data_IF_602424570153
#
_entry.id   IF_602424570153
#
_cell.length_a   1.000
_cell.length_b   1.000
_cell.length_c   1.000
_cell.angle_alpha   90.00
_cell.angle_beta   90.00
_cell.angle_gamma   90.00
#
_symmetry.space_group_name_H-M   'P 1'
#
loop_
_entity.id
_entity.type
_entity.pdbx_description
1 polymer ?
#
# COMPACT_ATOMS: atom_id res chain seq x y z
N UNK A 1 6.63 -10.66 -8.64
CA UNK A 1 5.70 -11.88 -7.13
C UNK A 1 4.59 -10.90 -6.75
N UNK A 2 5.34 -9.76 -6.30
CA UNK A 2 4.57 -8.28 -6.14
C UNK A 2 3.89 -7.29 -7.03
N UNK A 3 4.55 -7.55 -8.22
CA UNK A 3 4.39 -6.57 -9.21
C UNK A 3 3.19 -7.12 -10.00
N UNK A 4 3.67 -8.61 -10.53
CA UNK A 4 2.97 -9.59 -11.14
C UNK A 4 0.98 -9.36 -9.98
N UNK A 5 0.93 -9.48 -8.86
CA UNK A 5 -0.23 -9.47 -8.17
C UNK A 5 -0.82 -8.02 -8.37
N UNK A 6 0.19 -6.97 -8.24
CA UNK A 6 -0.56 -5.64 -8.67
C UNK A 6 -0.80 -5.75 -10.29
N UNK A 7 -0.64 -6.72 -11.02
CA UNK A 7 -0.75 -6.38 -12.75
C UNK A 7 -0.23 -5.13 -13.38
N UNK A 8 0.81 -4.43 -12.03
CA UNK A 8 1.84 -3.29 -12.85
C UNK A 8 2.82 -3.21 -12.31
N UNK A 9 4.22 -2.43 -13.22
CA UNK A 9 5.14 -2.08 -12.05
C UNK A 9 5.33 -1.22 -10.68
N UNK A 10 6.22 -1.72 -9.71
CA UNK A 10 5.97 -1.07 -8.90
C UNK A 10 6.64 0.77 -8.69
N UNK A 11 5.74 1.79 -8.64
CA UNK A 11 6.01 3.26 -8.55
C UNK A 11 7.18 3.13 -7.96
N UNK A 12 8.20 4.69 -8.13
CA UNK A 12 9.46 4.71 -7.49
C UNK A 12 9.60 5.16 -5.90
N UNK A 13 7.84 5.43 -5.43
CA UNK A 13 7.78 5.61 -3.72
C UNK A 13 6.74 4.05 -3.66
N UNK A 14 6.83 3.28 -4.28
CA UNK A 14 6.62 1.72 -3.15
C UNK A 14 7.99 1.01 -3.11
N UNK A 15 7.62 0.12 -2.33
CA UNK A 15 8.52 -0.75 -1.50
C UNK A 15 8.34 -2.42 -1.45
N UNK A 16 8.81 -3.26 -0.97
CA UNK A 16 8.35 -4.32 -0.61
C UNK A 16 8.63 -5.38 0.55
N UNK A 17 8.85 -5.12 1.95
CA UNK A 17 8.43 -5.77 3.13
C UNK A 17 8.35 -7.20 3.25
N UNK A 18 9.36 -8.00 3.45
CA UNK A 18 9.06 -9.49 3.64
C UNK A 18 8.52 -9.18 5.33
N UNK A 19 7.43 -10.05 5.88
CA UNK A 19 6.64 -10.11 7.62
C UNK A 19 7.78 -10.64 8.55
N UNK A 20 8.16 -12.43 7.65
CA UNK A 20 8.97 -12.71 8.65
C UNK A 20 10.87 -12.51 8.23
N UNK A 21 10.91 -11.23 7.73
CA UNK A 21 12.39 -10.88 7.85
C UNK A 21 13.20 -11.73 6.50
N UNK A 22 12.62 -12.88 6.33
CA UNK A 22 13.14 -13.52 5.35
C UNK A 22 13.31 -13.41 3.73
N UNK A 23 14.17 -13.09 2.93
CA UNK A 23 13.94 -12.20 1.90
C UNK A 23 14.13 -13.00 0.54
N UNK A 24 13.89 -14.55 1.11
CA UNK A 24 13.66 -15.32 0.11
C UNK A 24 12.67 -15.83 0.13
N UNK A 25 11.30 -15.64 0.76
CA UNK A 25 10.48 -16.39 1.38
C UNK A 25 9.35 -15.09 0.73
N UNK A 26 8.94 -15.66 -0.84
CA UNK A 26 8.45 -14.76 -2.01
C UNK A 26 6.97 -14.95 -1.96
N UNK A 27 6.70 -15.96 -1.00
CA UNK A 27 4.71 -16.01 -1.09
C UNK A 27 3.98 -14.63 -0.71
N UNK A 28 2.95 -14.80 -1.15
CA UNK A 28 2.28 -13.16 -1.54
C UNK A 28 1.90 -12.89 0.18
N UNK A 29 1.91 -14.18 1.03
CA UNK A 29 0.69 -13.91 2.41
C UNK A 29 2.42 -13.45 3.21
N UNK A 30 3.58 -13.26 2.69
CA UNK A 30 4.72 -13.08 3.31
C UNK A 30 5.07 -11.81 2.65
N UNK A 31 4.27 -11.24 1.98
CA UNK A 31 5.20 -9.55 1.25
C UNK A 31 3.77 -8.26 1.65
N UNK A 32 4.34 -7.31 2.06
CA UNK A 32 3.90 -6.48 2.39
C UNK A 32 4.36 -5.18 0.92
N UNK A 33 3.35 -4.26 0.86
CA UNK A 33 3.52 -3.02 -0.06
C UNK A 33 3.65 -2.09 0.94
N UNK A 34 4.54 -0.76 0.60
CA UNK A 34 4.94 -0.01 1.67
C UNK A 34 4.87 1.52 0.54
N UNK A 35 4.64 2.81 0.99
CA UNK A 35 4.29 3.28 -0.05
C UNK A 35 5.21 4.72 1.04
N UNK A 36 6.74 5.37 0.21
CA UNK A 36 7.41 6.35 1.25
C UNK A 36 6.79 7.80 0.89
N UNK A 37 5.82 8.15 0.68
CA UNK A 37 5.25 9.37 0.54
C UNK A 37 4.31 10.44 1.72
N UNK A 38 4.80 9.39 3.02
CA UNK A 38 3.88 9.88 4.20
C UNK A 38 4.71 9.32 5.47
N UNK A 39 4.18 9.41 6.86
CA UNK A 39 5.46 9.42 8.17
C UNK A 39 5.78 7.97 7.79
N UNK A 40 7.03 7.56 8.25
CA UNK A 40 7.18 5.99 8.35
C UNK A 40 6.32 5.57 9.36
N UNK A 41 6.23 3.64 9.01
CA UNK A 41 5.58 2.98 9.56
C UNK A 41 3.98 2.77 8.70
N UNK A 42 3.50 3.15 7.86
CA UNK A 42 2.02 3.03 7.33
C UNK A 42 2.31 1.95 6.29
N UNK A 43 1.46 0.65 5.80
CA UNK A 43 1.08 0.32 5.19
C UNK A 43 0.13 0.63 4.09
N UNK A 44 0.20 0.52 2.49
CA UNK A 44 -0.24 0.91 1.49
C UNK A 44 -2.03 0.87 2.76
N UNK A 45 -2.20 -0.40 2.05
CA UNK A 45 -3.46 -1.32 2.79
C UNK A 45 -4.30 -0.17 3.68
N UNK A 46 -3.41 0.42 5.10
CA UNK A 46 -4.05 0.95 6.22
C UNK A 46 -4.54 2.31 5.46
N UNK A 47 -3.50 2.81 4.56
CA UNK A 47 -3.63 4.08 3.89
C UNK A 47 -5.12 4.34 2.71
N UNK A 48 -5.27 3.24 1.97
CA UNK A 48 -6.23 2.62 1.09
C UNK A 48 -7.76 3.01 2.23
N UNK A 49 -7.33 2.16 3.23
CA UNK A 49 -8.70 1.84 4.24
C UNK A 49 -9.06 3.59 4.67
N UNK A 50 -8.19 4.42 5.27
CA UNK A 50 -8.53 5.43 5.31
C UNK A 50 -8.89 6.39 4.37
N UNK A 51 -8.32 6.64 3.30
CA UNK A 51 -8.71 7.44 2.17
C UNK A 51 -10.50 7.11 2.11
N UNK A 52 -10.93 5.87 2.13
CA UNK A 52 -12.01 5.39 1.48
C UNK A 52 -12.71 6.10 2.98
N UNK A 53 -12.48 5.30 3.60
CA UNK A 53 -13.43 6.16 5.06
C UNK A 53 -13.39 8.04 5.00
N UNK A 54 -12.23 8.67 4.50
CA UNK A 54 -12.23 9.96 4.03
C UNK A 54 -13.19 10.35 3.29
N UNK A 55 -13.51 10.07 2.33
CA UNK A 55 -14.07 9.87 1.22
C UNK A 55 -15.57 9.86 1.42
N UNK A 56 -16.01 8.67 2.02
CA UNK A 56 -17.42 8.80 2.52
C UNK A 56 -17.94 9.50 3.60
N UNK A 57 -16.91 9.94 4.37
CA UNK A 57 -17.11 11.55 5.27
C UNK A 57 -17.87 12.61 4.17
N UNK A 58 -17.05 12.83 3.56
CA UNK A 58 -16.64 14.34 3.18
C UNK A 58 -16.84 14.29 1.52
N UNK A 59 -17.23 13.31 0.55
CA UNK A 59 -17.29 13.37 -0.57
C UNK A 59 -18.59 14.18 -1.11
N UNK A 60 -19.34 14.80 -0.13
CA UNK A 60 -20.40 15.52 -0.71
C UNK A 60 -20.33 16.64 -0.42
N UNK A 61 -19.31 17.52 0.44
CA UNK A 61 -19.06 19.05 0.75
C UNK A 61 -17.74 19.20 -0.55
N UNK A 62 -16.96 18.21 -2.03
CA UNK A 62 -15.94 18.82 -2.80
C UNK A 62 -17.60 19.53 -4.37
N UNK A 63 -16.89 20.41 -4.39
CA UNK A 63 -17.44 21.23 -4.99
C UNK A 63 -16.77 21.68 -6.03
N UNK A 64 -17.68 21.06 -7.21
CA UNK A 64 -17.03 21.16 -8.73
C UNK A 64 -16.34 22.40 -9.56
#
# INVERSE_FOLDING_TARGET
>A
MMQDHLGRELLKSETVHHINGNKTDNRLENLELWSSSHPSGQRVVDKVAWAREILATYEGLLIE
#
